data_IF_315314971741
#
_entry.id   IF_315314971741
#
_cell.length_a   1.000
_cell.length_b   1.000
_cell.length_c   1.000
_cell.angle_alpha   90.00
_cell.angle_beta   90.00
_cell.angle_gamma   90.00
#
_symmetry.space_group_name_H-M   'P 1'
#
loop_
_entity.id
_entity.type
_entity.pdbx_description
1 polymer ?
#
# COMPACT_ATOMS: atom_id res chain seq x y z
N UNK A 1 31.29 38.63 52.82
CA UNK A 1 32.80 38.09 51.85
C UNK A 1 31.95 36.34 51.10
N UNK A 2 32.07 35.85 50.19
CA UNK A 2 32.43 34.99 49.00
C UNK A 2 30.98 34.99 48.48
N UNK A 3 31.63 34.93 46.96
CA UNK A 3 30.92 34.74 45.60
C UNK A 3 31.51 33.63 45.40
N UNK A 4 30.21 33.01 44.74
CA UNK A 4 30.60 31.98 43.88
C UNK A 4 29.01 31.28 43.18
N UNK A 5 28.70 31.87 41.80
CA UNK A 5 29.35 31.41 40.86
C UNK A 5 29.08 30.68 39.71
N UNK A 6 27.96 31.08 38.67
CA UNK A 6 27.60 31.05 37.75
C UNK A 6 27.99 29.96 36.64
N UNK A 7 27.89 28.59 36.87
CA UNK A 7 28.44 27.55 35.94
C UNK A 7 26.79 27.33 34.78
N UNK A 8 26.95 28.34 33.67
CA UNK A 8 25.91 29.06 33.03
C UNK A 8 26.23 27.03 31.91
N UNK A 9 25.73 26.32 31.76
CA UNK A 9 25.76 24.84 30.70
C UNK A 9 25.75 25.10 29.59
N UNK A 10 26.76 25.77 28.76
CA UNK A 10 27.26 26.15 27.12
C UNK A 10 26.97 25.15 26.54
N UNK A 11 25.95 24.41 25.83
CA UNK A 11 25.54 23.51 24.99
C UNK A 11 26.38 23.65 24.01
N UNK A 12 27.73 23.67 23.28
CA UNK A 12 28.65 23.52 22.06
C UNK A 12 27.56 22.94 21.75
N UNK A 13 26.81 23.45 20.31
CA UNK A 13 26.53 22.90 18.83
C UNK A 13 27.84 22.06 18.47
N UNK A 14 28.16 21.17 18.21
CA UNK A 14 29.70 20.34 17.35
C UNK A 14 29.13 20.89 15.88
N UNK A 15 30.04 21.98 15.72
CA UNK A 15 30.40 22.58 14.31
C UNK A 15 31.23 21.07 13.51
N UNK A 16 30.58 20.26 12.50
CA UNK A 16 31.00 19.41 11.78
C UNK A 16 32.33 20.22 11.28
N UNK A 17 33.91 20.11 11.18
CA UNK A 17 34.27 20.28 10.90
C UNK A 17 35.00 19.79 9.67
N UNK A 18 34.40 20.17 8.65
CA UNK A 18 34.58 19.64 7.43
C UNK A 18 36.03 20.08 6.97
N UNK A 19 36.88 18.70 6.88
CA UNK A 19 38.18 19.26 6.51
C UNK A 19 38.24 18.75 5.17
N UNK A 20 38.42 19.54 4.23
CA UNK A 20 38.63 19.40 2.86
C UNK A 20 39.41 19.04 2.30
N UNK A 21 39.65 17.26 2.20
CA UNK A 21 40.62 16.36 1.57
C UNK A 21 40.30 16.45 0.19
N UNK A 22 41.30 16.66 -0.74
CA UNK A 22 41.69 16.49 -2.41
C UNK A 22 41.70 15.19 -2.54
N UNK A 23 41.08 14.33 -2.41
CA UNK A 23 41.38 12.94 -3.10
C UNK A 23 40.43 11.70 -2.42
N UNK A 24 39.40 11.03 -3.25
CA UNK A 24 38.49 10.24 -3.25
C UNK A 24 38.43 9.33 -2.63
N UNK A 25 37.72 8.50 -1.55
CA UNK A 25 37.18 7.31 -1.50
C UNK A 25 36.21 7.04 -0.16
N UNK A 26 34.99 6.92 -0.60
CA UNK A 26 33.70 6.38 -0.26
C UNK A 26 32.97 7.07 1.04
N UNK A 27 32.25 7.95 1.26
CA UNK A 27 31.07 8.16 1.73
C UNK A 27 30.23 6.85 2.45
N UNK A 28 31.05 6.16 3.40
CA UNK A 28 30.58 5.50 4.11
C UNK A 28 29.75 6.09 5.08
N UNK A 29 28.43 6.43 4.71
CA UNK A 29 27.54 6.78 5.42
C UNK A 29 26.56 5.68 6.44
N UNK A 30 26.96 6.03 7.67
CA UNK A 30 26.62 5.42 9.05
C UNK A 30 25.19 4.49 8.55
N UNK A 31 25.51 2.72 8.72
CA UNK A 31 24.68 2.20 8.06
C UNK A 31 23.41 2.24 9.44
N UNK A 32 22.22 2.71 9.02
CA UNK A 32 21.52 2.78 9.68
C UNK A 32 21.04 1.54 10.02
N UNK A 33 21.52 1.14 11.22
CA UNK A 33 21.04 -0.05 12.38
C UNK A 33 19.56 0.00 12.24
N UNK A 34 19.58 -1.87 11.71
CA UNK A 34 17.93 -2.03 11.02
C UNK A 34 17.07 -1.76 12.76
N UNK A 35 16.74 -0.32 12.67
CA UNK A 35 15.57 -0.68 13.90
C UNK A 35 14.34 -1.13 13.90
N UNK A 36 14.74 -2.10 14.60
CA UNK A 36 14.09 -3.89 14.57
C UNK A 36 13.07 -3.09 15.45
N UNK A 37 11.79 -2.69 14.74
CA UNK A 37 10.64 -2.19 15.77
C UNK A 37 10.20 -3.50 16.49
N UNK A 38 9.98 -3.47 17.72
CA UNK A 38 9.62 -4.79 18.33
C UNK A 38 8.24 -5.14 18.60
N UNK A 39 7.52 -3.84 18.62
CA UNK A 39 5.91 -4.02 18.37
C UNK A 39 5.69 -3.51 16.99
N UNK A 40 4.44 -3.99 16.57
CA UNK A 40 3.60 -2.85 15.29
C UNK A 40 2.12 -3.26 15.85
N UNK A 41 1.42 -2.31 14.83
CA UNK A 41 0.24 -1.96 15.47
C UNK A 41 -0.87 -2.71 13.93
N UNK A 42 -1.81 -4.00 14.14
CA UNK A 42 -2.36 -4.56 13.13
C UNK A 42 -3.58 -3.60 13.07
N UNK A 43 -4.55 -4.09 12.02
CA UNK A 43 -5.87 -3.38 11.89
C UNK A 43 -6.49 -5.25 10.99
N UNK A 44 -7.71 -5.14 11.71
CA UNK A 44 -8.95 -5.86 10.96
C UNK A 44 -9.64 -5.39 10.78
N UNK A 45 -10.83 -6.04 9.35
CA UNK A 45 -11.49 -5.44 8.98
C UNK A 45 -13.29 -6.24 8.80
N UNK A 46 -14.07 -6.69 9.82
CA UNK A 46 -15.41 -7.33 9.32
C UNK A 46 -15.79 -6.99 8.14
N UNK A 47 -15.75 -7.74 7.25
CA UNK A 47 -16.65 -6.83 6.20
C UNK A 47 -18.29 -7.41 5.53
N UNK A 48 -18.90 -6.73 5.23
CA UNK A 48 -20.11 -7.03 5.26
C UNK A 48 -20.08 -6.91 2.93
N UNK A 49 -19.98 -8.15 2.44
CA UNK A 49 -19.62 -8.26 1.13
C UNK A 49 -20.98 -8.06 -0.01
N UNK A 50 -20.43 -7.41 -1.09
CA UNK A 50 -21.97 -7.49 -1.86
C UNK A 50 -21.45 -8.78 -2.85
N UNK A 51 -22.51 -9.64 -2.43
CA UNK A 51 -22.76 -10.86 -3.19
C UNK A 51 -23.53 -10.93 -4.42
N UNK A 52 -23.04 -11.63 -5.19
CA UNK A 52 -24.03 -12.52 -6.75
C UNK A 52 -24.78 -12.64 -5.89
N UNK A 53 -26.41 -12.46 -6.78
CA UNK A 53 -27.80 -12.67 -6.59
C UNK A 53 -27.78 -14.25 -6.88
N UNK A 54 -26.99 -14.58 -8.35
CA UNK A 54 -26.92 -15.81 -8.03
C UNK A 54 -25.46 -16.39 -8.38
N UNK A 55 -24.66 -17.38 -7.37
CA UNK A 55 -23.60 -17.62 -7.74
C UNK A 55 -23.61 -18.92 -8.71
N UNK A 56 -24.29 -19.91 -9.22
CA UNK A 56 -24.49 -20.43 -10.01
C UNK A 56 -25.50 -20.19 -11.65
N UNK A 57 -25.15 -18.50 -11.47
CA UNK A 57 -25.17 -17.99 -12.59
C UNK A 57 -23.89 -17.91 -13.56
N UNK A 58 -23.48 -18.34 -15.27
CA UNK A 58 -22.94 -17.85 -15.74
C UNK A 58 -23.07 -16.55 -16.04
N UNK A 59 -22.21 -15.76 -15.29
CA UNK A 59 -21.21 -14.31 -15.44
C UNK A 59 -20.21 -14.21 -16.53
N UNK A 60 -19.99 -13.06 -16.85
CA UNK A 60 -19.46 -12.35 -17.98
C UNK A 60 -18.04 -12.01 -16.85
N UNK A 61 -16.78 -11.88 -17.49
CA UNK A 61 -15.54 -11.55 -16.84
C UNK A 61 -15.72 -10.15 -16.11
N UNK A 62 -16.44 -8.91 -17.17
CA UNK A 62 -16.50 -7.74 -16.64
C UNK A 62 -17.81 -7.49 -15.73
N UNK A 63 -18.83 -8.50 -15.85
CA UNK A 63 -19.94 -8.67 -14.45
C UNK A 63 -18.99 -8.62 -13.00
N UNK A 64 -18.29 -9.80 -13.37
CA UNK A 64 -17.47 -10.41 -12.23
C UNK A 64 -16.35 -9.05 -11.71
N UNK A 65 -15.75 -8.60 -12.24
CA UNK A 65 -15.05 -7.43 -12.48
C UNK A 65 -15.44 -6.32 -11.79
N UNK A 66 -16.99 -6.04 -11.85
CA UNK A 66 -17.67 -4.94 -11.26
C UNK A 66 -18.31 -5.33 -10.27
N UNK A 67 -18.43 -6.64 -9.68
CA UNK A 67 -19.16 -6.50 -8.39
C UNK A 67 -17.83 -6.96 -7.44
N UNK A 68 -16.43 -7.63 -7.56
CA UNK A 68 -15.24 -7.31 -6.99
C UNK A 68 -15.33 -5.42 -7.07
N UNK A 69 -14.90 -5.41 -7.54
CA UNK A 69 -14.14 -3.44 -7.68
C UNK A 69 -15.45 -2.96 -6.48
N UNK A 70 -16.82 -3.33 -6.34
CA UNK A 70 -17.44 -2.52 -5.61
C UNK A 70 -16.62 -3.02 -4.10
N UNK A 71 -16.41 -4.49 -3.99
CA UNK A 71 -15.79 -4.92 -2.72
C UNK A 71 -14.30 -4.10 -2.28
N UNK A 72 -13.64 -4.09 -3.46
CA UNK A 72 -12.74 -3.35 -3.09
C UNK A 72 -12.49 -1.87 -3.06
N UNK A 73 -13.75 -1.03 -3.16
CA UNK A 73 -13.77 0.31 -2.86
C UNK A 73 -14.03 0.54 -1.59
N UNK A 74 -14.57 0.12 -0.87
CA UNK A 74 -15.06 -0.38 0.36
C UNK A 74 -13.52 -0.95 1.31
N UNK A 75 -13.02 -1.28 0.90
CA UNK A 75 -11.20 -2.17 1.43
C UNK A 75 -10.59 -1.17 1.36
N UNK A 76 -10.89 0.16 0.10
CA UNK A 76 -9.39 1.23 0.28
C UNK A 76 -10.09 1.79 0.99
N UNK A 77 -11.14 2.15 1.45
CA UNK A 77 -11.79 2.93 2.42
C UNK A 77 -10.96 2.72 3.34
N UNK A 78 -11.23 1.16 4.08
CA UNK A 78 -10.92 0.74 5.31
C UNK A 78 -9.40 0.72 5.18
N UNK A 79 -8.56 0.54 4.37
CA UNK A 79 -6.63 0.78 4.07
C UNK A 79 -6.44 2.17 4.65
N UNK A 80 -7.25 3.54 4.00
CA UNK A 80 -6.89 4.35 4.04
C UNK A 80 -7.10 4.71 5.77
N UNK A 81 -8.40 4.37 6.36
CA UNK A 81 -8.60 4.42 7.73
C UNK A 81 -7.36 3.81 8.85
N UNK A 82 -7.17 2.59 8.70
CA UNK A 82 -6.38 1.72 8.63
C UNK A 82 -4.74 2.36 9.09
N UNK A 83 -4.55 2.70 7.80
CA UNK A 83 -3.14 3.66 7.69
C UNK A 83 -3.10 4.96 8.77
N UNK A 84 -4.31 5.70 8.24
CA UNK A 84 -4.56 7.04 9.22
C UNK A 84 -4.42 6.29 10.50
N UNK A 85 -4.64 5.21 11.09
CA UNK A 85 -4.58 5.30 12.80
C UNK A 85 -3.19 4.58 13.09
N UNK A 86 -2.19 4.41 12.10
CA UNK A 86 -1.16 4.51 11.67
C UNK A 86 -0.81 2.13 12.10
N UNK A 87 -1.82 1.53 11.67
CA UNK A 87 -2.12 0.54 11.40
C UNK A 87 -0.93 0.25 10.04
N UNK A 88 0.47 -0.78 10.36
CA UNK A 88 1.44 -1.34 9.51
C UNK A 88 0.87 -2.14 8.45
N UNK A 89 -0.24 -3.49 8.86
CA UNK A 89 -1.13 -3.96 8.26
C UNK A 89 -2.31 -4.00 8.80
N UNK A 90 -3.19 -4.52 7.72
CA UNK A 90 -4.68 -4.66 7.71
C UNK A 90 -4.78 -5.72 7.11
N UNK A 91 -6.13 -7.09 7.77
CA UNK A 91 -6.04 -8.37 7.15
C UNK A 91 -7.91 -8.28 6.45
N UNK A 92 -8.01 -8.91 5.71
CA UNK A 92 -9.94 -8.56 5.11
C UNK A 92 -10.44 -10.15 5.16
N UNK A 93 -11.38 -10.61 5.31
CA UNK A 93 -12.01 -11.62 5.24
C UNK A 93 -12.03 -12.11 4.25
N UNK A 94 -11.47 -13.60 4.10
CA UNK A 94 -11.58 -14.99 3.03
C UNK A 94 -12.97 -14.79 2.04
N UNK A 95 -12.79 -14.73 1.18
CA UNK A 95 -13.83 -14.78 0.20
C UNK A 95 -14.82 -12.85 0.15
N UNK A 96 -14.13 -12.41 0.50
CA UNK A 96 -14.45 -11.20 0.61
C UNK A 96 -14.98 -10.17 -0.55
N UNK A 97 -14.04 -10.53 -1.62
CA UNK A 97 -14.10 -9.83 -2.80
C UNK A 97 -15.18 -10.31 -3.72
N UNK A 98 -15.37 -11.89 -3.62
CA UNK A 98 -16.36 -12.23 -5.05
C UNK A 98 -16.78 -12.89 -4.62
N UNK A 99 -17.39 -13.85 -3.02
CA UNK A 99 -18.13 -14.34 -2.37
C UNK A 99 -18.22 -15.46 -2.34
N UNK A 100 -19.24 -16.60 -2.08
CA UNK A 100 -18.33 -18.37 -2.16
C UNK A 100 -19.91 -18.79 -2.97
N UNK A 101 -20.25 -20.15 -2.71
CA UNK A 101 -21.09 -20.98 -3.44
C UNK A 101 -20.95 -20.76 -4.77
N UNK A 102 -19.43 -21.01 -5.10
CA UNK A 102 -20.08 -20.93 -7.12
C UNK A 102 -19.45 -22.77 -7.41
N UNK A 103 -19.40 -22.96 -8.71
CA UNK A 103 -19.27 -24.14 -8.85
C UNK A 103 -17.49 -23.98 -9.75
N UNK A 104 -16.91 -25.16 -10.53
CA UNK A 104 -15.59 -25.07 -11.51
C UNK A 104 -15.67 -23.84 -12.21
N UNK A 105 -17.14 -23.43 -12.77
CA UNK A 105 -17.59 -22.92 -14.08
C UNK A 105 -18.17 -21.68 -13.70
N UNK A 106 -18.74 -21.27 -12.64
CA UNK A 106 -19.04 -20.38 -12.29
C UNK A 106 -18.19 -19.08 -12.04
N UNK A 107 -17.06 -19.86 -10.93
CA UNK A 107 -16.34 -18.75 -10.08
C UNK A 107 -15.17 -18.58 -11.48
N UNK A 108 -15.14 -19.17 -12.86
CA UNK A 108 -14.36 -18.93 -13.62
C UNK A 108 -13.43 -17.07 -13.94
N UNK A 109 -14.62 -16.45 -14.25
CA UNK A 109 -14.84 -15.28 -14.54
C UNK A 109 -14.13 -14.10 -12.91
N UNK A 110 -14.32 -15.15 -12.24
CA UNK A 110 -13.25 -13.92 -10.94
C UNK A 110 -12.32 -14.29 -10.63
N UNK A 111 -11.68 -14.72 -11.45
CA UNK A 111 -10.06 -15.45 -10.98
C UNK A 111 -9.13 -14.92 -11.66
N UNK A 112 -8.01 -14.40 -11.42
CA UNK A 112 -6.73 -13.67 -11.85
C UNK A 112 -6.14 -15.09 -11.88
N UNK A 113 -4.40 -14.76 -13.25
CA UNK A 113 -3.58 -14.96 -13.13
C UNK A 113 -2.47 -14.49 -11.66
N UNK A 114 -2.08 -15.37 -10.91
CA UNK A 114 -1.53 -14.75 -9.95
C UNK A 114 0.38 -15.47 -9.65
N UNK A 115 1.27 -14.64 -10.33
CA UNK A 115 2.41 -15.32 -10.44
C UNK A 115 3.17 -15.71 -8.86
N UNK A 116 4.15 -16.91 -8.60
CA UNK A 116 4.49 -17.08 -7.44
C UNK A 116 5.53 -15.54 -7.51
N UNK A 117 5.49 -15.10 -6.19
CA UNK A 117 6.42 -14.59 -5.61
C UNK A 117 7.70 -14.57 -5.67
N UNK A 118 8.18 -16.10 -5.72
CA UNK A 118 9.21 -16.48 -5.16
C UNK A 118 10.08 -16.70 -6.57
N UNK A 119 9.06 -16.35 -7.73
CA UNK A 119 9.94 -16.36 -9.00
C UNK A 119 9.54 -15.32 -9.87
N UNK A 120 9.09 -14.70 -9.59
CA UNK A 120 8.84 -12.80 -10.15
C UNK A 120 9.07 -12.02 -9.22
N UNK A 121 9.65 -10.87 -9.16
CA UNK A 121 9.52 -9.83 -8.23
C UNK A 121 8.57 -8.86 -9.29
N UNK A 122 7.32 -8.39 -8.99
CA UNK A 122 6.83 -7.57 -9.74
C UNK A 122 5.54 -6.81 -8.58
N UNK A 123 6.04 -5.92 -9.04
CA UNK A 123 4.87 -4.36 -8.39
C UNK A 123 3.77 -4.21 -9.97
N UNK A 124 2.65 -4.81 -9.39
CA UNK A 124 1.57 -4.54 -10.25
C UNK A 124 1.24 -2.88 -10.69
N UNK A 125 0.79 -2.26 -9.23
CA UNK A 125 0.78 -0.69 -9.85
C UNK A 125 1.71 -0.44 -10.79
N UNK A 126 3.28 -0.10 -10.69
CA UNK A 126 4.60 0.16 -11.62
C UNK A 126 4.31 -0.73 -13.01
N UNK A 127 4.08 -1.63 -13.06
CA UNK A 127 4.20 -2.52 -14.09
C UNK A 127 2.89 -3.27 -14.55
N UNK A 128 1.96 -2.56 -14.52
CA UNK A 128 0.64 -3.02 -14.92
C UNK A 128 0.03 -3.91 -16.05
N UNK A 129 1.08 -3.62 -17.24
CA UNK A 129 0.92 -4.55 -18.30
C UNK A 129 1.98 -5.74 -18.47
N UNK A 130 2.79 -6.37 -17.12
CA UNK A 130 3.61 -7.38 -17.24
C UNK A 130 2.98 -8.53 -17.46
N UNK A 131 1.41 -8.72 -16.92
CA UNK A 131 0.97 -10.01 -16.74
C UNK A 131 -0.94 -9.15 -17.49
N UNK A 132 -1.57 -10.19 -18.29
CA UNK A 132 -2.65 -9.87 -18.39
C UNK A 132 -3.65 -10.70 -17.23
N UNK A 133 -4.96 -10.49 -17.24
CA UNK A 133 -5.79 -11.60 -16.52
C UNK A 133 -5.26 -10.83 -14.79
N UNK A 134 -5.04 -9.57 -14.79
CA UNK A 134 -4.63 -9.28 -13.05
C UNK A 134 -5.55 -7.85 -12.72
N UNK A 135 -6.61 -7.53 -13.87
CA UNK A 135 -7.24 -6.62 -12.80
C UNK A 135 -7.40 -6.27 -11.71
N UNK A 136 -8.10 -7.57 -10.86
CA UNK A 136 -8.47 -7.43 -8.95
C UNK A 136 -6.67 -6.30 -8.61
N UNK A 137 -5.80 -7.12 -9.04
CA UNK A 137 -4.29 -7.14 -8.36
C UNK A 137 -3.71 -5.74 -8.95
N UNK A 138 -4.60 -5.08 -10.16
CA UNK A 138 -4.14 -3.67 -10.30
C UNK A 138 -5.33 -2.62 -9.61
N UNK A 139 -6.59 -2.89 -9.47
CA UNK A 139 -7.55 -2.25 -9.31
C UNK A 139 -7.39 -2.25 -7.46
N UNK A 140 -6.62 -3.28 -6.54
CA UNK A 140 -6.27 -3.11 -5.22
C UNK A 140 -5.25 -2.09 -5.57
N UNK A 141 -4.68 -1.69 -6.23
CA UNK A 141 -3.40 -0.46 -6.20
C UNK A 141 -3.66 0.57 -6.45
N UNK A 142 -4.52 1.28 -7.39
CA UNK A 142 -4.21 2.23 -8.30
C UNK A 142 -5.09 3.49 -7.99
N UNK A 143 -6.00 3.41 -6.79
CA UNK A 143 -7.04 4.21 -6.50
C UNK A 143 -6.74 5.29 -5.60
N UNK A 144 -5.35 6.36 -6.00
CA UNK A 144 -4.95 7.55 -5.24
C UNK A 144 -5.53 8.47 -6.10
N UNK A 145 -7.10 8.63 -6.57
CA UNK A 145 -7.11 9.32 -8.17
C UNK A 145 -8.57 8.94 -8.07
N UNK A 146 -10.40 9.38 -7.64
CA UNK A 146 -11.12 9.88 -7.76
C UNK A 146 -11.61 10.72 -6.67
N UNK A 147 -11.20 11.80 -6.01
CA UNK A 147 -12.19 12.07 -4.95
C UNK A 147 -11.54 13.75 -4.81
N UNK A 148 -11.27 14.79 -5.76
CA UNK A 148 -11.78 16.21 -5.97
C UNK A 148 -11.57 16.59 -6.57
N UNK A 149 -13.03 16.69 -7.75
CA UNK A 149 -12.61 18.25 -8.28
C UNK A 149 -11.72 18.98 -9.13
N UNK A 150 -11.91 17.84 -10.68
CA UNK A 150 -10.88 18.39 -11.62
C UNK A 150 -11.24 19.87 -12.50
N UNK A 151 -10.56 20.57 -11.83
CA UNK A 151 -10.75 22.10 -12.15
C UNK A 151 -9.95 21.82 -14.18
N UNK A 152 -10.30 22.96 -15.23
CA UNK A 152 -9.98 23.07 -16.53
C UNK A 152 -8.54 23.42 -15.96
N UNK A 153 -7.44 22.39 -16.41
CA UNK A 153 -6.26 22.75 -16.81
C UNK A 153 -5.04 21.58 -15.96
N UNK A 154 -5.58 20.46 -15.43
CA UNK A 154 -4.27 19.88 -14.58
C UNK A 154 -4.32 18.26 -15.48
N UNK A 155 -3.34 18.66 -16.86
CA UNK A 155 -3.42 17.21 -16.97
C UNK A 155 -3.11 16.20 -16.17
N UNK A 156 -3.05 14.70 -16.25
CA UNK A 156 -3.28 13.83 -15.86
C UNK A 156 -1.96 13.58 -14.82
N UNK A 157 -2.18 13.81 -13.60
CA UNK A 157 -1.58 13.79 -12.13
C UNK A 157 -1.01 12.06 -11.95
N UNK A 158 0.44 12.48 -11.89
CA UNK A 158 1.09 11.40 -11.95
C UNK A 158 0.01 9.84 -11.02
N UNK A 159 0.06 8.70 -11.47
CA UNK A 159 -0.64 8.02 -10.92
C UNK A 159 0.52 7.47 -9.50
N UNK A 160 0.06 7.68 -8.33
CA UNK A 160 1.08 7.16 -7.88
C UNK A 160 0.73 5.96 -6.83
N UNK A 161 1.43 5.16 -7.19
CA UNK A 161 2.27 4.29 -6.13
C UNK A 161 3.00 4.75 -4.85
#
# INVERSE_FOLDING_TARGET
MSRAGRQLALLLCSCCVAVAIPGGLAEEGCPAEPHQASRYVAAVYEHQSFLSPDPLALTSREQALELMHRNLDVYEQQVTTAARKGAQIIVFPEDGIHGFNFTRTSIYPFLDFMPSPRSVRWNPCLEPHRFNDTEVSLASLLSGQEAHGAGPGQGPGARTC
#
